data_IF_563317818343
#
_entry.id   IF_563317818343
#
_cell.length_a   1.000
_cell.length_b   1.000
_cell.length_c   1.000
_cell.angle_alpha   90.00
_cell.angle_beta   90.00
_cell.angle_gamma   90.00
#
_symmetry.space_group_name_H-M   'P 1'
#
loop_
_entity.id
_entity.type
_entity.pdbx_description
1 polymer ?
#
# COMPACT_ATOMS: atom_id res chain seq x y z
N UNK A 1 -24.73 6.28 -2.07
CA UNK A 1 -23.84 5.55 -2.14
C UNK A 1 -22.12 6.43 -2.59
N UNK A 2 -21.38 6.96 -1.98
CA UNK A 2 -20.65 7.86 -2.91
C UNK A 2 -19.63 6.82 -3.20
N UNK A 3 -19.31 6.23 -4.24
CA UNK A 3 -18.22 5.27 -4.81
C UNK A 3 -16.68 5.51 -4.99
N UNK A 4 -16.08 5.09 -3.70
CA UNK A 4 -14.51 5.76 -3.99
C UNK A 4 -13.59 5.02 -4.76
N UNK A 5 -13.02 5.97 -5.78
CA UNK A 5 -12.23 6.47 -6.83
C UNK A 5 -11.00 6.92 -7.09
N UNK A 6 -10.33 6.41 -7.92
CA UNK A 6 -9.09 7.17 -8.32
C UNK A 6 -9.10 8.64 -8.30
N UNK A 7 -9.94 9.11 -9.21
CA UNK A 7 -10.23 10.29 -9.36
C UNK A 7 -10.96 11.16 -8.17
N UNK A 8 -11.47 10.70 -7.32
CA UNK A 8 -11.84 11.15 -5.90
C UNK A 8 -11.06 11.63 -5.10
N UNK A 9 -9.89 10.97 -4.98
CA UNK A 9 -9.14 11.00 -4.54
C UNK A 9 -8.11 11.59 -4.72
N UNK A 10 -8.19 12.29 -6.09
CA UNK A 10 -7.34 13.03 -6.84
C UNK A 10 -8.00 14.56 -6.59
N UNK A 11 -9.39 14.47 -6.97
CA UNK A 11 -10.00 15.64 -6.38
C UNK A 11 -9.88 16.01 -5.06
N UNK A 12 -10.07 14.80 -3.90
CA UNK A 12 -9.84 15.35 -2.71
C UNK A 12 -8.25 16.13 -2.24
N UNK A 13 -7.40 15.52 -3.36
CA UNK A 13 -6.10 15.78 -2.23
C UNK A 13 -5.23 17.10 -2.79
N UNK A 14 -5.95 17.38 -4.67
CA UNK A 14 -6.05 18.47 -4.92
C UNK A 14 -6.61 19.97 -4.01
N UNK A 15 -7.93 19.82 -3.54
CA UNK A 15 -8.80 20.46 -3.09
C UNK A 15 -7.63 20.72 -1.46
N UNK A 16 -7.22 19.95 -0.82
CA UNK A 16 -6.34 19.71 0.50
C UNK A 16 -5.16 20.75 0.07
N UNK A 17 -4.40 20.32 -0.99
CA UNK A 17 -2.99 20.80 -0.97
C UNK A 17 -3.50 22.47 -1.88
N UNK A 18 -4.88 23.08 -2.30
CA UNK A 18 -5.31 23.90 -2.40
C UNK A 18 -4.88 24.73 -3.68
N UNK A 19 -4.78 23.41 -4.51
CA UNK A 19 -4.73 23.94 -6.03
C UNK A 19 -6.42 23.98 -6.89
N UNK A 20 -5.93 25.37 -7.32
CA UNK A 20 -7.23 25.34 -8.54
C UNK A 20 -7.29 24.43 -9.70
N UNK A 21 -8.21 24.46 -10.26
CA UNK A 21 -8.66 23.52 -11.59
C UNK A 21 -7.48 24.04 -12.80
N UNK A 22 -7.41 25.32 -12.63
CA UNK A 22 -6.77 26.12 -13.57
C UNK A 22 -4.66 25.64 -13.44
N UNK A 23 -4.64 25.79 -12.12
CA UNK A 23 -3.52 25.53 -11.85
C UNK A 23 -3.15 24.42 -11.79
N UNK A 24 -4.39 23.40 -11.53
CA UNK A 24 -3.67 22.20 -12.04
C UNK A 24 -3.39 21.97 -13.72
N UNK A 25 -4.37 22.09 -14.02
CA UNK A 25 -4.39 21.99 -15.85
C UNK A 25 -3.15 22.69 -16.30
N UNK A 26 -2.46 23.69 -15.67
CA UNK A 26 -1.49 24.32 -16.23
C UNK A 26 -0.43 23.31 -15.73
N UNK A 27 -0.14 23.60 -14.66
CA UNK A 27 0.97 22.43 -14.02
C UNK A 27 0.93 21.03 -14.71
N UNK A 28 -0.22 20.19 -15.18
CA UNK A 28 -0.19 19.34 -16.32
C UNK A 28 -0.48 19.28 -17.76
N UNK A 29 -0.09 20.38 -17.93
CA UNK A 29 -0.26 20.81 -19.59
C UNK A 29 -1.69 20.22 -20.34
N UNK A 30 -2.43 20.34 -19.38
CA UNK A 30 -3.90 19.67 -20.23
C UNK A 30 -4.81 20.65 -20.01
N UNK A 31 -6.02 20.63 -20.69
CA UNK A 31 -7.60 21.54 -20.65
C UNK A 31 -7.95 21.20 -19.47
N UNK A 32 -9.26 22.40 -18.92
CA UNK A 32 -9.71 22.43 -17.71
C UNK A 32 -10.54 20.88 -17.61
N UNK A 33 -11.35 20.66 -18.74
CA UNK A 33 -12.58 19.46 -18.96
C UNK A 33 -12.11 18.47 -19.10
N UNK A 34 -10.01 18.64 -19.10
CA UNK A 34 -9.75 17.33 -19.06
C UNK A 34 -9.39 17.30 -17.22
N UNK A 35 -9.19 18.00 -16.51
CA UNK A 35 -8.94 17.71 -14.90
C UNK A 35 -10.56 17.17 -14.50
N UNK A 36 -11.74 17.86 -15.11
CA UNK A 36 -12.89 16.93 -14.35
C UNK A 36 -13.17 15.75 -15.15
N UNK A 37 -12.56 15.27 -16.38
CA UNK A 37 -12.39 13.99 -16.42
C UNK A 37 -11.94 12.72 -15.87
N UNK A 38 -10.65 13.65 -15.35
CA UNK A 38 -9.93 13.02 -14.49
C UNK A 38 -10.48 12.73 -13.06
N UNK A 39 -11.23 13.30 -12.49
CA UNK A 39 -11.68 13.50 -11.06
C UNK A 39 -13.30 12.45 -11.65
N UNK A 40 -13.77 12.05 -12.58
CA UNK A 40 -14.65 10.83 -12.82
C UNK A 40 -13.98 9.69 -13.47
N UNK A 41 -12.68 9.41 -13.35
CA UNK A 41 -11.79 8.31 -13.34
C UNK A 41 -12.31 7.51 -12.39
N UNK A 42 -12.31 5.80 -12.83
CA UNK A 42 -12.14 4.63 -11.98
C UNK A 42 -11.11 3.67 -12.25
N UNK A 43 -10.08 4.15 -13.43
CA UNK A 43 -9.44 3.82 -13.23
C UNK A 43 -8.13 4.75 -14.18
N UNK A 44 -6.66 4.80 -13.82
CA UNK A 44 -6.15 6.05 -14.38
C UNK A 44 -4.91 5.20 -15.07
N UNK A 45 -4.50 6.15 -16.02
CA UNK A 45 -2.83 5.49 -16.76
C UNK A 45 -1.88 5.62 -15.52
N UNK A 46 -0.92 5.63 -15.29
CA UNK A 46 0.33 5.27 -14.89
C UNK A 46 1.11 6.30 -14.95
N UNK A 47 1.36 6.40 -15.57
CA UNK A 47 1.80 7.96 -16.66
C UNK A 47 1.44 9.09 -16.16
N UNK A 48 0.13 9.50 -16.08
CA UNK A 48 -0.39 10.19 -15.59
C UNK A 48 -0.60 10.36 -13.95
N UNK A 49 -0.65 9.50 -13.39
CA UNK A 49 -0.96 9.16 -11.96
C UNK A 49 0.50 9.42 -11.09
N UNK A 50 1.71 9.75 -11.94
CA UNK A 50 3.16 9.80 -11.54
C UNK A 50 3.11 11.13 -11.39
N UNK A 51 2.75 11.98 -13.02
CA UNK A 51 2.86 13.09 -12.70
C UNK A 51 1.61 13.99 -11.78
N UNK A 52 1.14 13.45 -11.42
CA UNK A 52 -0.38 13.80 -10.70
C UNK A 52 0.44 13.95 -9.63
N UNK A 53 1.20 13.06 -8.92
CA UNK A 53 2.16 12.36 -7.85
C UNK A 53 3.13 13.37 -7.44
N UNK A 54 4.17 13.88 -8.69
CA UNK A 54 5.00 15.12 -8.63
C UNK A 54 4.11 16.55 -7.86
N UNK A 55 3.41 16.83 -9.15
CA UNK A 55 2.58 18.07 -8.72
C UNK A 55 1.95 18.32 -7.70
N UNK A 56 1.00 17.57 -6.95
CA UNK A 56 0.58 17.13 -5.98
C UNK A 56 1.76 17.23 -4.96
N UNK A 57 2.63 16.80 -4.80
CA UNK A 57 3.76 16.03 -3.97
C UNK A 57 3.44 14.90 -3.06
N UNK A 58 2.31 14.27 -3.63
CA UNK A 58 1.69 13.12 -2.41
C UNK A 58 1.47 11.67 -3.61
N UNK A 59 1.95 10.54 -2.94
CA UNK A 59 2.12 9.48 -3.38
C UNK A 59 0.37 8.48 -3.66
N UNK A 60 -0.38 8.79 -4.92
CA UNK A 60 -1.31 8.42 -4.92
C UNK A 60 -1.19 6.98 -5.48
N UNK A 61 0.22 6.47 -5.71
CA UNK A 61 -0.05 4.86 -5.82
C UNK A 61 0.24 4.18 -4.28
N UNK A 62 -0.37 4.99 -3.05
CA UNK A 62 -0.64 4.38 -2.27
C UNK A 62 -1.99 4.05 -1.73
N UNK A 63 -3.11 4.79 -2.37
CA UNK A 63 -4.30 4.70 -3.07
C UNK A 63 -4.56 3.16 -3.15
N UNK A 64 -4.13 2.52 -4.44
CA UNK A 64 -3.86 1.07 -4.43
C UNK A 64 -3.28 0.27 -3.48
N UNK A 65 -2.33 1.08 -2.62
CA UNK A 65 -1.80 -0.32 -1.86
C UNK A 65 -2.81 -0.59 -0.62
N UNK A 66 -3.48 0.69 -0.14
CA UNK A 66 -4.36 0.57 0.65
C UNK A 66 -5.81 0.00 0.09
N UNK A 67 -6.39 0.23 -0.62
CA UNK A 67 -7.34 -0.70 -1.39
C UNK A 67 -7.33 -2.12 -1.62
N UNK A 68 -5.95 -2.57 -1.80
CA UNK A 68 -5.50 -4.42 -1.41
C UNK A 68 -5.19 -4.37 -0.15
N UNK A 69 -4.35 -4.23 0.78
CA UNK A 69 -3.88 -3.93 1.62
C UNK A 69 -4.15 -5.41 2.38
N UNK A 70 -5.39 -4.88 2.17
CA UNK A 70 -6.39 -5.83 3.70
C UNK A 70 -6.18 -7.47 3.16
N UNK A 71 -5.96 -7.76 2.14
CA UNK A 71 -5.99 -9.23 1.51
C UNK A 71 -4.50 -9.48 1.62
N UNK A 72 -3.89 -8.42 1.12
CA UNK A 72 -2.11 -8.92 0.67
C UNK A 72 -1.91 -8.88 2.36
N UNK A 73 -2.57 -8.37 3.41
CA UNK A 73 -1.63 -8.54 4.84
C UNK A 73 -2.09 -9.46 5.63
N UNK A 74 -3.41 -10.21 4.99
CA UNK A 74 -4.21 -11.72 5.63
C UNK A 74 -3.13 -12.50 5.33
N UNK A 75 -2.74 -12.28 3.93
CA UNK A 75 -1.78 -13.53 3.45
C UNK A 75 -0.48 -13.55 3.54
N UNK A 76 -0.14 -12.44 4.14
CA UNK A 76 1.32 -12.34 4.41
C UNK A 76 1.49 -12.46 6.20
N UNK A 77 0.43 -11.99 6.89
CA UNK A 77 -0.03 -12.17 8.59
C UNK A 77 0.16 -13.96 8.17
N UNK A 78 -0.46 -14.73 7.62
CA UNK A 78 -0.53 -16.14 7.56
C UNK A 78 0.68 -16.78 7.31
N UNK A 79 1.49 -16.64 6.34
CA UNK A 79 2.71 -16.77 6.21
C UNK A 79 3.71 -16.93 7.10
N UNK A 80 3.33 -15.12 8.10
CA UNK A 80 4.40 -15.39 8.75
C UNK A 80 3.78 -16.28 10.62
N UNK A 81 2.79 -16.40 10.40
CA UNK A 81 1.89 -17.47 11.45
C UNK A 81 2.87 -18.64 11.29
N UNK A 82 2.53 -19.76 9.77
CA UNK A 82 3.03 -20.70 9.59
C UNK A 82 4.54 -21.06 9.66
N UNK A 83 5.09 -19.62 9.41
CA UNK A 83 6.92 -19.92 9.58
C UNK A 83 7.25 -19.92 11.04
N UNK A 84 6.51 -19.06 11.93
CA UNK A 84 6.97 -18.56 13.59
C UNK A 84 6.57 -20.30 13.97
N UNK A 85 5.72 -20.93 13.44
CA UNK A 85 5.05 -22.16 14.48
C UNK A 85 6.08 -23.32 14.00
N UNK A 86 6.52 -23.27 12.22
CA UNK A 86 7.50 -24.15 11.99
C UNK A 86 9.05 -23.98 13.07
N UNK A 87 9.28 -22.45 12.77
CA UNK A 87 10.62 -21.94 13.62
C UNK A 87 10.54 -22.81 15.02
N UNK A 88 9.12 -22.16 15.86
CA UNK A 88 9.11 -22.62 17.15
C UNK A 88 9.52 -24.30 17.57
N UNK A 89 8.81 -25.27 16.48
CA UNK A 89 9.04 -26.78 17.09
C UNK A 89 10.33 -26.77 16.51
N UNK A 90 11.06 -26.51 15.46
CA UNK A 90 12.53 -26.68 15.71
C UNK A 90 13.35 -25.87 16.77
N UNK A 91 12.93 -25.17 17.11
CA UNK A 91 13.48 -24.41 18.66
C UNK A 91 13.27 -25.17 19.24
N UNK A 92 11.91 -25.94 19.55
CA UNK A 92 11.70 -27.01 20.93
C UNK A 92 12.73 -27.90 20.99
N UNK A 93 12.65 -28.89 19.41
CA UNK A 93 13.45 -29.80 19.10
C UNK A 93 14.93 -29.84 19.63
N UNK A 94 15.47 -28.80 19.03
CA UNK A 94 16.89 -28.53 19.60
C UNK A 94 17.17 -28.35 21.01
N UNK A 95 16.11 -27.81 21.69
CA UNK A 95 16.20 -27.34 23.02
C UNK A 95 16.43 -28.62 23.69
N UNK A 96 15.28 -29.71 23.38
CA UNK A 96 15.12 -30.86 24.02
C UNK A 96 16.52 -31.60 23.39
N UNK A 97 17.45 -31.90 22.39
CA UNK A 97 18.23 -32.29 22.30
C UNK A 97 19.77 -31.52 23.28
N UNK A 98 19.40 -30.54 23.40
CA UNK A 98 20.71 -29.82 24.07
C UNK A 98 20.42 -30.02 25.67
N UNK A 99 19.11 -30.15 26.04
CA UNK A 99 19.10 -30.66 27.43
C UNK A 99 19.95 -32.50 28.13
N UNK A 100 19.29 -33.24 26.88
CA UNK A 100 19.51 -34.73 27.28
C UNK A 100 21.22 -34.12 27.19
N UNK A 101 21.47 -33.94 26.02
CA UNK A 101 23.02 -33.76 25.96
C UNK A 101 23.82 -33.39 27.28
N UNK A 102 23.44 -32.09 27.90
CA UNK A 102 23.77 -31.56 29.32
C UNK A 102 24.15 -32.15 30.07
N UNK A 103 22.23 -33.51 30.41
CA UNK A 103 22.14 -34.73 31.34
C UNK A 103 23.13 -35.19 31.40
N UNK A 104 23.86 -35.94 30.32
CA UNK A 104 24.62 -36.79 30.28
C UNK A 104 26.19 -36.77 30.25
N UNK A 105 26.40 -34.53 30.25
CA UNK A 105 27.23 -34.35 30.40
C UNK A 105 27.75 -34.35 32.06
N UNK A 106 26.94 -33.95 33.09
CA UNK A 106 26.76 -34.06 34.08
C UNK A 106 27.07 -35.34 34.87
N UNK A 107 26.83 -36.13 34.50
CA UNK A 107 26.69 -37.81 34.83
C UNK A 107 28.67 -37.95 35.22
#
# INVERSE_FOLDING_TARGET
MVKHSIGLEIKKIVKKRGFTVEELASALNVSKPNIFDIYRRETIDTGLLERLCKVLNHNFFQYYADKYQTDYDKLLLQRYQDKNEFLSELLREKEEVYQVLVNQLKK
#
